data_IF_081684233273
#
_entry.id   IF_081684233273
#
_cell.length_a   1.000
_cell.length_b   1.000
_cell.length_c   1.000
_cell.angle_alpha   90.00
_cell.angle_beta   90.00
_cell.angle_gamma   90.00
#
_symmetry.space_group_name_H-M   'P 1'
#
loop_
_entity.id
_entity.type
_entity.pdbx_description
1 polymer ?
#
# COMPACT_ATOMS: atom_id res chain seq x y z
N UNK A 1 -28.34 3.44 9.12
CA UNK A 1 -28.51 4.99 8.53
C UNK A 1 -29.55 5.15 7.34
N UNK A 2 -30.48 5.97 7.34
CA UNK A 2 -31.65 6.12 6.15
C UNK A 2 -30.90 7.10 5.36
N UNK A 3 -30.64 6.65 3.99
CA UNK A 3 -30.64 7.68 3.11
C UNK A 3 -31.33 9.19 3.48
N UNK A 4 -30.45 10.21 3.44
CA UNK A 4 -30.86 11.53 3.29
C UNK A 4 -32.05 12.30 2.04
N UNK A 5 -33.09 11.93 2.38
CA UNK A 5 -34.33 12.57 1.11
C UNK A 5 -33.95 13.69 -0.08
N UNK A 6 -33.35 14.57 0.92
CA UNK A 6 -32.89 15.66 0.12
C UNK A 6 -31.23 15.63 -0.52
N UNK A 7 -30.81 14.55 -0.40
CA UNK A 7 -29.24 13.81 -1.31
C UNK A 7 -29.97 14.49 -2.67
N UNK A 8 -29.43 15.59 -3.05
CA UNK A 8 -29.42 15.14 -4.91
C UNK A 8 -28.23 14.54 -4.62
N UNK A 9 -28.47 13.33 -5.76
CA UNK A 9 -27.89 12.72 -6.31
C UNK A 9 -27.38 13.05 -7.49
N UNK A 10 -26.49 14.03 -7.70
CA UNK A 10 -26.09 14.55 -9.20
C UNK A 10 -25.16 13.63 -9.64
N UNK A 11 -26.01 12.49 -10.54
CA UNK A 11 -25.12 11.21 -11.17
C UNK A 11 -24.02 11.83 -11.94
N UNK A 12 -23.32 12.73 -11.51
CA UNK A 12 -22.26 13.39 -12.35
C UNK A 12 -21.44 12.51 -12.76
N UNK A 13 -21.38 11.40 -13.22
CA UNK A 13 -20.01 10.38 -13.12
C UNK A 13 -19.13 11.06 -14.64
N UNK A 14 -17.88 11.66 -14.39
CA UNK A 14 -17.33 11.32 -15.25
C UNK A 14 -16.25 9.86 -15.25
N UNK A 15 -16.34 8.93 -15.73
CA UNK A 15 -15.39 8.14 -15.83
C UNK A 15 -13.77 8.34 -15.79
N UNK A 16 -13.11 7.51 -15.25
CA UNK A 16 -11.26 7.55 -15.77
C UNK A 16 -10.70 8.41 -16.42
N UNK A 17 -11.07 7.80 -17.65
CA UNK A 17 -10.93 8.39 -19.21
C UNK A 17 -11.29 10.02 -19.10
N UNK A 18 -12.36 10.42 -18.87
CA UNK A 18 -13.08 11.82 -18.32
C UNK A 18 -11.69 12.50 -17.75
N UNK A 19 -11.24 12.07 -16.26
CA UNK A 19 -10.71 12.49 -15.66
C UNK A 19 -8.64 13.04 -16.35
N UNK A 20 -8.24 11.40 -17.10
CA UNK A 20 -7.31 11.21 -17.51
C UNK A 20 -7.63 12.59 -18.80
N UNK A 21 -8.35 12.53 -19.32
CA UNK A 21 -8.32 13.53 -20.98
C UNK A 21 -7.96 14.93 -19.99
N UNK A 22 -8.56 15.34 -18.39
CA UNK A 22 -9.10 16.51 -18.33
C UNK A 22 -6.98 16.61 -17.76
N UNK A 23 -6.36 15.41 -16.95
CA UNK A 23 -4.64 15.73 -16.89
C UNK A 23 -4.29 16.14 -17.65
N UNK A 24 -4.37 15.38 -19.12
CA UNK A 24 -3.54 15.52 -19.86
C UNK A 24 -3.75 17.15 -20.71
N UNK A 25 -5.31 18.03 -20.80
CA UNK A 25 -5.58 18.89 -20.92
C UNK A 25 -4.50 19.95 -19.79
N UNK A 26 -4.35 19.90 -19.00
CA UNK A 26 -3.49 20.66 -18.12
C UNK A 26 -2.00 20.85 -18.19
N UNK A 27 -1.83 19.62 -18.45
CA UNK A 27 -0.46 19.33 -18.77
C UNK A 27 0.11 19.55 -20.40
N UNK A 28 -0.79 19.88 -21.17
CA UNK A 28 -0.30 20.74 -22.68
C UNK A 28 -0.63 21.97 -22.02
N UNK A 29 -2.03 22.89 -21.08
CA UNK A 29 -1.73 24.14 -21.57
C UNK A 29 -0.59 24.61 -20.32
N UNK A 30 -0.17 23.94 -19.15
CA UNK A 30 1.29 24.41 -18.74
C UNK A 30 2.60 23.80 -19.91
N UNK A 31 2.40 23.34 -21.06
CA UNK A 31 3.63 23.30 -22.05
C UNK A 31 4.14 21.62 -21.84
N UNK A 32 3.50 21.03 -21.18
CA UNK A 32 3.92 19.29 -21.31
C UNK A 32 3.21 18.61 -22.12
N UNK A 33 3.60 19.00 -23.61
CA UNK A 33 3.04 17.95 -24.65
C UNK A 33 3.31 16.53 -24.58
N UNK A 34 4.37 16.12 -23.76
CA UNK A 34 4.98 14.42 -24.02
C UNK A 34 4.07 14.12 -22.64
N UNK A 35 4.08 14.68 -21.67
CA UNK A 35 3.00 13.99 -20.45
C UNK A 35 1.73 13.97 -21.13
N UNK A 36 0.99 15.00 -21.96
CA UNK A 36 -0.52 15.21 -22.53
C UNK A 36 -0.60 13.73 -23.04
N UNK A 37 0.70 13.38 -23.97
CA UNK A 37 0.97 12.71 -25.07
C UNK A 37 0.35 11.06 -24.40
N UNK A 38 1.49 11.22 -23.12
CA UNK A 38 1.63 9.73 -22.62
C UNK A 38 0.37 9.35 -21.60
N UNK A 39 -0.64 10.54 -21.28
CA UNK A 39 -1.61 10.29 -20.05
C UNK A 39 -2.94 9.70 -21.36
N UNK A 40 -2.98 10.60 -22.24
CA UNK A 40 -3.93 10.12 -23.41
C UNK A 40 -3.80 8.62 -23.87
N UNK A 41 -2.78 8.59 -25.17
CA UNK A 41 -2.25 7.16 -24.90
C UNK A 41 -2.29 5.96 -23.67
N UNK A 42 -2.34 6.12 -22.62
CA UNK A 42 -2.45 5.22 -21.56
C UNK A 42 -4.75 5.14 -21.47
N UNK A 43 -4.99 6.53 -21.03
CA UNK A 43 -6.38 6.50 -21.56
C UNK A 43 -6.87 5.83 -22.41
N UNK A 44 -6.71 5.53 -23.91
CA UNK A 44 -6.69 5.13 -25.08
C UNK A 44 -6.45 3.61 -24.98
N UNK A 45 -5.69 3.21 -24.17
CA UNK A 45 -4.85 1.82 -24.55
C UNK A 45 -5.98 1.28 -23.08
N UNK A 46 -6.48 1.97 -21.79
CA UNK A 46 -7.40 1.01 -20.86
C UNK A 46 -8.99 1.48 -20.94
N UNK A 47 -9.17 2.47 -21.57
CA UNK A 47 -10.48 2.92 -21.14
C UNK A 47 -11.32 3.69 -22.90
N UNK A 48 -12.66 3.03 -22.72
CA UNK A 48 -13.53 3.43 -23.84
C UNK A 48 -13.50 5.38 -24.05
N UNK A 49 -12.45 6.14 -23.76
CA UNK A 49 -12.43 7.25 -23.78
C UNK A 49 -12.65 7.78 -25.21
N UNK A 50 -12.15 7.28 -26.20
CA UNK A 50 -12.78 7.69 -27.58
C UNK A 50 -11.25 8.15 -28.42
N UNK A 51 -11.88 8.05 -29.50
CA UNK A 51 -11.18 8.67 -30.57
C UNK A 51 -10.19 7.91 -30.94
N UNK A 52 -9.36 8.10 -32.24
CA UNK A 52 -8.37 7.36 -32.74
C UNK A 52 -7.35 7.35 -31.76
N UNK A 53 -5.94 6.19 -31.53
CA UNK A 53 -4.83 6.10 -30.81
C UNK A 53 -3.76 7.27 -31.74
N UNK A 54 -3.29 8.27 -30.52
CA UNK A 54 -2.16 9.10 -30.77
C UNK A 54 -1.05 8.41 -30.80
N UNK A 55 -0.22 9.27 -32.11
CA UNK A 55 1.70 8.42 -32.19
C UNK A 55 2.31 9.58 -32.07
N UNK A 56 1.64 10.68 -31.89
CA UNK A 56 2.42 11.96 -31.89
C UNK A 56 2.11 13.21 -31.37
N UNK A 57 3.24 13.87 -30.63
CA UNK A 57 2.70 15.32 -29.79
C UNK A 57 1.78 16.14 -30.54
N UNK A 58 2.25 15.95 -31.62
CA UNK A 58 1.72 17.06 -32.98
C UNK A 58 -0.13 17.12 -32.66
N UNK A 59 -0.11 16.15 -32.54
CA UNK A 59 -1.86 15.53 -32.19
C UNK A 59 -2.79 15.87 -31.56
N UNK A 60 -2.12 16.21 -30.28
CA UNK A 60 -2.05 16.60 -29.40
C UNK A 60 -2.96 17.69 -28.93
N UNK A 61 -2.82 18.68 -29.53
CA UNK A 61 -3.58 20.21 -29.46
C UNK A 61 -5.09 20.08 -30.15
N UNK A 62 -5.18 19.22 -31.19
CA UNK A 62 -5.93 19.18 -32.18
C UNK A 62 -7.53 18.13 -31.34
N UNK A 63 -6.55 16.89 -30.96
CA UNK A 63 -7.26 16.08 -30.07
C UNK A 63 -8.56 16.95 -28.87
N UNK A 64 -7.32 17.40 -28.06
CA UNK A 64 -7.84 18.01 -26.73
C UNK A 64 -8.46 19.28 -27.15
N UNK A 65 -8.93 19.69 -28.04
CA UNK A 65 -9.56 20.72 -28.61
C UNK A 65 -10.97 20.43 -29.27
N UNK A 66 -11.28 18.73 -29.32
CA UNK A 66 -12.27 18.51 -30.12
C UNK A 66 -13.30 18.82 -29.24
N UNK A 67 -14.85 19.08 -29.41
CA UNK A 67 -15.63 19.40 -28.88
C UNK A 67 -16.07 18.48 -27.57
N UNK A 68 -16.23 17.64 -28.17
CA UNK A 68 -16.20 16.00 -27.09
C UNK A 68 -15.23 16.30 -25.68
N UNK A 69 -14.12 16.76 -26.07
CA UNK A 69 -13.18 16.75 -24.72
C UNK A 69 -13.64 18.36 -24.02
N UNK A 70 -14.03 19.18 -25.02
CA UNK A 70 -14.45 20.78 -24.53
C UNK A 70 -15.79 20.76 -23.43
N UNK A 71 -16.68 19.44 -24.25
CA UNK A 71 -17.94 19.40 -23.04
C UNK A 71 -17.21 18.80 -22.15
N UNK A 72 -16.56 17.89 -21.75
CA UNK A 72 -15.93 17.17 -20.68
C UNK A 72 -15.19 18.11 -19.89
N UNK A 73 -14.22 19.25 -19.97
CA UNK A 73 -13.98 20.04 -19.36
C UNK A 73 -14.74 21.06 -18.60
N UNK A 74 -15.69 21.44 -19.85
CA UNK A 74 -16.76 22.30 -18.87
C UNK A 74 -17.27 21.58 -18.38
N UNK A 75 -17.92 20.76 -18.57
CA UNK A 75 -18.42 19.63 -16.82
C UNK A 75 -17.31 19.84 -15.46
N UNK A 76 -16.27 19.33 -16.09
CA UNK A 76 -15.14 19.54 -14.62
C UNK A 76 -14.84 21.35 -14.24
N UNK A 77 -14.88 22.07 -14.55
CA UNK A 77 -15.45 23.36 -14.40
C UNK A 77 -16.37 23.90 -13.39
N UNK A 78 -16.98 22.93 -13.78
CA UNK A 78 -18.66 23.25 -12.80
C UNK A 78 -18.48 22.33 -11.75
N UNK A 79 -17.79 20.99 -12.13
CA UNK A 79 -17.75 21.08 -10.72
C UNK A 79 -16.66 21.42 -9.76
N UNK A 80 -15.61 21.77 -10.07
CA UNK A 80 -14.71 22.81 -9.69
C UNK A 80 -14.88 24.23 -9.06
N UNK A 81 -15.79 24.70 -9.54
CA UNK A 81 -16.73 26.30 -8.84
C UNK A 81 -17.83 25.47 -7.85
N UNK A 82 -18.37 24.52 -8.08
CA UNK A 82 -19.25 24.05 -7.19
C UNK A 82 -18.97 23.20 -6.27
N UNK A 83 -17.38 22.94 -6.16
CA UNK A 83 -17.15 21.98 -5.03
C UNK A 83 -17.63 21.79 -3.49
N UNK A 84 -18.20 23.24 -2.72
CA UNK A 84 -18.61 23.37 -1.53
C UNK A 84 -19.61 23.37 -1.84
N UNK A 85 -20.50 22.34 -2.74
CA UNK A 85 -21.80 21.72 -2.78
C UNK A 85 -21.91 20.39 -2.50
N UNK A 86 -20.39 19.79 -2.93
CA UNK A 86 -20.09 18.01 -2.91
C UNK A 86 -19.90 17.30 -1.39
N UNK A 87 -20.84 16.43 -1.24
CA UNK A 87 -20.41 15.60 0.28
C UNK A 87 -19.32 14.70 0.33
N UNK A 88 -19.18 14.44 -0.85
CA UNK A 88 -18.12 13.14 -1.61
C UNK A 88 -17.64 13.39 -3.00
N UNK A 89 -16.53 13.14 -3.50
CA UNK A 89 -16.32 12.91 -4.83
C UNK A 89 -16.30 11.97 -5.35
N UNK A 90 -17.31 11.21 -6.41
CA UNK A 90 -17.35 9.81 -6.94
C UNK A 90 -16.66 9.31 -7.93
N UNK A 91 -15.89 8.75 -8.51
CA UNK A 91 -15.23 8.13 -8.94
C UNK A 91 -15.35 7.27 -10.17
N UNK A 92 -15.40 6.88 -11.45
CA UNK A 92 -15.63 5.23 -11.80
C UNK A 92 -14.21 4.81 -12.69
N UNK A 93 -13.40 4.22 -11.90
CA UNK A 93 -12.07 4.22 -12.45
C UNK A 93 -11.58 2.80 -13.21
N UNK A 94 -11.84 2.52 -14.11
CA UNK A 94 -11.10 1.75 -15.36
C UNK A 94 -10.11 1.33 -15.63
N UNK A 95 -9.17 2.75 -15.52
CA UNK A 95 -8.00 2.34 -16.00
C UNK A 95 -6.57 1.72 -15.07
N UNK A 96 -5.09 1.36 -15.55
CA UNK A 96 -4.08 0.54 -14.24
C UNK A 96 -4.12 1.48 -13.15
N UNK A 97 -3.58 1.07 -12.10
CA UNK A 97 -3.29 1.12 -10.76
C UNK A 97 -2.14 2.50 -10.80
N UNK A 98 -1.29 2.23 -11.66
CA UNK A 98 -0.44 3.63 -12.03
C UNK A 98 -0.70 4.72 -11.68
N UNK A 99 -2.34 4.97 -12.37
CA UNK A 99 -2.34 6.42 -12.49
C UNK A 99 -3.43 6.85 -11.49
N UNK A 100 -3.84 5.65 -10.63
CA UNK A 100 -4.48 6.38 -9.74
C UNK A 100 -4.42 7.56 -9.16
N UNK A 101 -2.86 7.68 -8.36
CA UNK A 101 -1.98 8.21 -7.68
C UNK A 101 -2.05 9.89 -8.18
N UNK A 102 -1.91 9.96 -9.67
CA UNK A 102 -1.81 11.34 -10.39
C UNK A 102 -3.47 11.89 -10.61
N UNK A 103 -4.23 10.90 -11.11
CA UNK A 103 -5.84 11.33 -10.76
C UNK A 103 -5.85 12.07 -9.34
N UNK A 104 -5.94 11.14 -8.42
CA UNK A 104 -6.21 11.57 -6.79
C UNK A 104 -5.53 13.16 -6.34
N UNK A 105 -3.95 13.53 -7.10
CA UNK A 105 -3.19 14.41 -6.93
C UNK A 105 -4.07 15.54 -7.46
N UNK A 106 -3.99 15.18 -8.40
CA UNK A 106 -5.02 16.84 -9.76
C UNK A 106 -6.21 16.48 -9.41
N UNK A 107 -7.24 16.10 -8.64
CA UNK A 107 -8.67 16.61 -8.22
C UNK A 107 -8.07 17.04 -6.72
N UNK A 108 -7.25 16.26 -5.93
CA UNK A 108 -6.67 17.51 -4.69
C UNK A 108 -6.17 18.92 -4.77
N UNK A 109 -5.44 18.85 -5.95
CA UNK A 109 -4.84 20.27 -6.31
C UNK A 109 -5.69 21.21 -6.98
N UNK A 110 -7.49 20.79 -7.37
CA UNK A 110 -8.41 21.48 -7.53
C UNK A 110 -9.05 22.14 -6.43
N UNK A 111 -8.68 22.00 -5.32
CA UNK A 111 -9.48 22.15 -4.26
C UNK A 111 -10.17 20.71 -3.89
N UNK A 112 -10.78 19.80 -4.48
CA UNK A 112 -11.38 19.07 -3.73
C UNK A 112 -11.08 18.25 -2.30
N UNK A 113 -11.59 18.85 -1.54
CA UNK A 113 -11.16 18.21 0.01
C UNK A 113 -11.91 17.55 0.75
N UNK A 114 -13.09 17.61 0.28
CA UNK A 114 -14.16 16.26 0.59
C UNK A 114 -13.26 14.73 0.36
N UNK A 115 -14.00 14.35 1.27
CA UNK A 115 -13.58 12.43 0.98
C UNK A 115 -13.49 11.93 -0.59
N UNK A 116 -12.92 11.21 -1.23
CA UNK A 116 -13.38 10.78 -2.28
C UNK A 116 -13.54 9.39 -2.54
N UNK A 117 -14.64 8.86 -3.41
CA UNK A 117 -15.07 7.25 -3.29
C UNK A 117 -15.39 6.66 -4.61
N UNK A 118 -14.40 5.80 -4.84
CA UNK A 118 -14.26 4.78 -6.15
C UNK A 118 -15.51 3.87 -6.31
N UNK A 119 -16.55 4.17 -7.15
CA UNK A 119 -17.58 3.40 -6.62
C UNK A 119 -17.83 1.96 -7.50
N UNK A 120 -16.93 2.54 -8.65
CA UNK A 120 -16.71 1.39 -9.92
C UNK A 120 -15.06 1.34 -10.04
N UNK A 121 -14.26 0.65 -9.54
CA UNK A 121 -12.70 0.39 -9.76
C UNK A 121 -12.28 -1.08 -10.38
N UNK A 122 -12.18 -0.69 -11.44
CA UNK A 122 -11.35 -1.73 -12.30
C UNK A 122 -10.66 -1.38 -13.09
N UNK A 123 -10.04 -2.47 -14.05
CA UNK A 123 -9.16 -2.23 -15.34
C UNK A 123 -9.91 -2.96 -16.47
N UNK A 124 -10.15 -2.34 -17.89
CA UNK A 124 -10.42 -2.88 -18.86
C UNK A 124 -9.33 -3.59 -19.67
N UNK A 125 -9.15 -4.45 -20.30
CA UNK A 125 -7.80 -4.90 -21.11
C UNK A 125 -8.35 -4.71 -22.40
N UNK A 126 -8.00 -3.10 -23.45
CA UNK A 126 -8.41 -3.18 -24.26
C UNK A 126 -7.14 -2.53 -24.87
N UNK A 127 -6.18 -2.94 -24.75
CA UNK A 127 -4.54 -2.81 -25.12
C UNK A 127 -4.30 -4.27 -26.40
N UNK A 128 -4.99 -4.92 -26.27
CA UNK A 128 -5.27 -6.37 -27.35
C UNK A 128 -4.27 -7.21 -26.65
N UNK A 129 -4.09 -7.19 -26.03
CA UNK A 129 -2.62 -8.19 -25.09
C UNK A 129 -3.55 -9.34 -24.80
N UNK A 130 -3.10 -10.87 -24.72
CA UNK A 130 -3.81 -11.41 -24.54
C UNK A 130 -4.18 -11.70 -22.41
N UNK A 131 -5.28 -12.07 -22.39
CA UNK A 131 -5.52 -12.03 -21.03
C UNK A 131 -4.96 -13.12 -20.25
N UNK A 132 -4.50 -12.41 -18.91
CA UNK A 132 -3.52 -13.62 -18.12
C UNK A 132 -4.40 -13.85 -16.87
N UNK A 133 -4.45 -14.61 -16.47
CA UNK A 133 -5.02 -14.38 -14.87
C UNK A 133 -4.71 -13.73 -13.76
N UNK A 134 -3.53 -14.12 -13.90
CA UNK A 134 -2.00 -13.74 -12.70
C UNK A 134 -2.04 -12.14 -13.21
N UNK A 135 -1.74 -11.58 -13.84
CA UNK A 135 -1.73 -10.08 -14.53
C UNK A 135 -2.89 -9.78 -13.95
N UNK A 136 -4.52 -10.60 -13.94
CA UNK A 136 -5.33 -9.66 -13.41
C UNK A 136 -5.52 -9.86 -12.04
N UNK A 137 -5.00 -10.60 -11.95
CA UNK A 137 -4.57 -11.43 -9.70
C UNK A 137 -3.54 -9.77 -9.39
N UNK A 138 -2.44 -9.66 -9.88
CA UNK A 138 -1.58 -8.46 -9.69
C UNK A 138 -2.42 -7.10 -9.56
N UNK A 139 -2.86 -7.00 -10.77
CA UNK A 139 -3.63 -5.63 -11.22
C UNK A 139 -5.07 -5.47 -9.88
N UNK A 140 -5.24 -6.57 -9.79
CA UNK A 140 -6.53 -6.22 -8.38
C UNK A 140 -6.41 -5.55 -7.65
N UNK A 141 -5.27 -6.85 -7.17
CA UNK A 141 -4.48 -6.27 -5.62
C UNK A 141 -3.87 -4.65 -5.80
N UNK A 142 -3.01 -4.52 -7.12
CA UNK A 142 -2.18 -2.97 -7.21
C UNK A 142 -3.62 -1.92 -7.30
N UNK A 143 -4.91 -2.31 -7.48
CA UNK A 143 -5.90 -1.05 -7.52
C UNK A 143 -6.55 -1.04 -6.33
N UNK A 144 -6.56 -2.27 -5.69
CA UNK A 144 -7.40 -1.94 -4.22
C UNK A 144 -6.40 -1.32 -3.52
N UNK A 145 -5.17 -2.10 -3.63
CA UNK A 145 -4.13 -1.09 -2.18
C UNK A 145 -3.91 0.25 -2.74
N UNK A 146 -3.87 0.88 -3.92
CA UNK A 146 -3.70 2.24 -4.16
C UNK A 146 -4.82 2.84 -4.32
N UNK A 147 -6.23 2.54 -4.46
CA UNK A 147 -7.31 3.33 -4.10
C UNK A 147 -7.02 3.91 -2.50
N UNK A 148 -7.52 2.80 -1.88
CA UNK A 148 -6.86 3.13 -0.59
C UNK A 148 -5.89 3.74 0.14
N UNK A 149 -4.93 3.43 -0.40
CA UNK A 149 -3.58 3.72 0.11
C UNK A 149 -3.68 5.44 -0.38
N UNK A 150 -4.21 5.91 -1.55
CA UNK A 150 -4.28 7.11 -1.88
C UNK A 150 -5.57 7.88 -0.83
N UNK A 151 -6.01 7.26 -0.47
CA UNK A 151 -7.31 7.61 1.11
C UNK A 151 -8.68 7.84 -0.11
N UNK A 152 -8.63 6.93 -0.58
CA UNK A 152 -10.38 6.42 -1.21
C UNK A 152 -10.94 6.17 0.12
N UNK A 153 -12.34 6.82 0.72
CA UNK A 153 -13.07 6.19 1.69
C UNK A 153 -13.83 5.16 1.92
N UNK A 154 -14.51 5.08 0.33
CA UNK A 154 -15.47 4.05 0.08
C UNK A 154 -14.52 3.36 -1.46
N UNK A 155 -14.24 2.21 -1.75
CA UNK A 155 -14.34 1.54 -3.05
C UNK A 155 -14.80 0.20 -3.24
N UNK A 156 -15.69 0.17 -4.68
CA UNK A 156 -16.31 -1.14 -4.88
C UNK A 156 -15.39 -1.70 -5.77
N UNK A 157 -14.89 -2.75 -5.67
CA UNK A 157 -14.56 -3.30 -7.03
C UNK A 157 -15.41 -4.05 -8.08
N UNK A 158 -15.65 -3.31 -9.34
CA UNK A 158 -15.89 -3.79 -10.01
C UNK A 158 -16.16 -4.79 -10.99
N UNK A 159 -16.80 -5.66 -11.67
CA UNK A 159 -17.16 -6.94 -11.78
C UNK A 159 -16.59 -8.01 -11.17
N UNK A 160 -17.76 -8.52 -10.31
CA UNK A 160 -17.73 -9.89 -9.34
C UNK A 160 -17.85 -11.40 -10.91
N UNK A 161 -18.67 -11.05 -12.23
CA UNK A 161 -18.82 -11.98 -13.23
C UNK A 161 -18.01 -11.17 -14.37
N UNK A 162 -17.69 -11.79 -15.18
CA UNK A 162 -17.52 -11.51 -17.05
C UNK A 162 -18.31 -10.60 -17.06
N UNK A 163 -17.43 -9.50 -17.99
CA UNK A 163 -18.28 -8.75 -19.19
C UNK A 163 -17.47 -8.43 -20.14
N UNK A 164 -17.41 -9.41 -21.03
CA UNK A 164 -16.28 -9.41 -21.81
C UNK A 164 -16.42 -8.67 -23.29
N UNK A 165 -17.86 -8.42 -22.93
CA UNK A 165 -18.08 -7.08 -24.31
C UNK A 165 -17.01 -5.95 -24.08
N UNK A 166 -16.79 -5.59 -22.70
CA UNK A 166 -16.18 -4.28 -22.33
C UNK A 166 -14.32 -4.74 -22.38
N UNK A 167 -14.48 -6.06 -22.09
CA UNK A 167 -13.26 -6.51 -21.93
C UNK A 167 -12.82 -6.39 -20.61
N UNK A 168 -13.93 -6.40 -19.67
CA UNK A 168 -13.76 -6.59 -18.30
C UNK A 168 -13.91 -8.08 -17.68
N UNK A 169 -12.75 -8.61 -17.09
CA UNK A 169 -12.74 -9.79 -16.64
C UNK A 169 -13.46 -9.98 -15.12
N UNK A 170 -14.61 -11.00 -14.56
CA UNK A 170 -14.69 -10.47 -13.69
C UNK A 170 -13.52 -11.58 -12.46
N UNK A 171 -14.08 -11.46 -10.53
CA UNK A 171 -13.57 -12.69 -10.31
C UNK A 171 -13.95 -13.96 -10.54
N UNK A 172 -15.12 -14.41 -10.68
CA UNK A 172 -15.70 -15.40 -11.24
C UNK A 172 -16.27 -15.28 -13.10
N UNK A 173 -15.51 -16.44 -13.63
CA UNK A 173 -15.82 -16.72 -15.37
C UNK A 173 -17.25 -17.09 -14.96
N UNK A 174 -17.40 -16.96 -17.07
CA UNK A 174 -18.83 -16.95 -17.63
C UNK A 174 -19.23 -18.72 -17.23
N UNK A 175 -18.38 -19.15 -17.00
CA UNK A 175 -18.58 -20.72 -16.60
C UNK A 175 -18.91 -20.98 -15.02
N UNK A 176 -18.84 -19.70 -14.00
CA UNK A 176 -18.78 -20.01 -12.88
C UNK A 176 -17.22 -20.36 -12.22
N UNK A 177 -16.70 -20.83 -13.41
CA UNK A 177 -15.51 -20.86 -11.96
C UNK A 177 -14.29 -19.36 -11.75
N UNK A 178 -13.77 -20.02 -10.58
CA UNK A 178 -12.82 -19.28 -9.57
C UNK A 178 -11.67 -18.45 -10.09
N UNK A 179 -11.42 -17.08 -11.00
CA UNK A 179 -10.06 -16.86 -11.24
C UNK A 179 -9.28 -16.78 -10.03
N UNK A 180 -7.99 -16.56 -10.42
CA UNK A 180 -6.73 -16.11 -9.80
C UNK A 180 -6.97 -14.74 -8.61
N UNK A 181 -7.54 -13.61 -9.94
CA UNK A 181 -8.21 -12.70 -9.00
C UNK A 181 -8.95 -12.58 -7.77
N UNK A 182 -9.91 -13.39 -7.31
CA UNK A 182 -10.80 -13.76 -6.68
C UNK A 182 -9.76 -14.26 -5.09
N UNK A 183 -8.81 -14.59 -5.74
CA UNK A 183 -8.02 -15.13 -4.31
C UNK A 183 -6.95 -13.59 -3.69
N UNK A 184 -6.22 -13.40 -4.67
CA UNK A 184 -5.52 -11.98 -4.71
C UNK A 184 -6.95 -11.12 -3.85
N UNK A 185 -7.99 -10.73 -4.22
CA UNK A 185 -8.78 -9.76 -3.94
C UNK A 185 -9.20 -10.19 -2.22
N UNK A 186 -9.41 -11.64 -1.93
CA UNK A 186 -9.88 -11.85 -0.60
C UNK A 186 -8.91 -11.54 -0.05
N UNK A 187 -7.29 -11.85 -0.38
CA UNK A 187 -6.19 -11.49 0.81
C UNK A 187 -6.01 -10.50 0.85
N UNK A 188 -5.60 -9.26 -0.04
CA UNK A 188 -6.12 -8.09 0.03
C UNK A 188 -6.95 -7.43 0.92
N UNK A 189 -8.21 -7.45 0.98
CA UNK A 189 -9.23 -7.30 1.77
C UNK A 189 -8.89 -7.75 2.97
N UNK A 190 -8.56 -8.94 3.49
CA UNK A 190 -7.53 -9.37 4.80
C UNK A 190 -6.46 -8.66 5.04
N UNK A 191 -5.86 -8.35 4.17
CA UNK A 191 -4.99 -7.91 4.61
C UNK A 191 -4.69 -6.48 5.24
N UNK A 192 -6.03 -5.35 4.46
CA UNK A 192 -6.41 -4.25 4.54
C UNK A 192 -7.38 -3.92 5.92
N UNK A 193 -7.61 -4.81 5.93
CA UNK A 193 -8.59 -4.92 7.68
C UNK A 193 -7.77 -3.95 8.75
N UNK A 194 -9.05 -3.46 9.12
CA UNK A 194 -8.97 -2.78 10.18
C UNK A 194 -7.59 -1.64 9.95
N UNK A 195 -7.21 -1.23 9.14
CA UNK A 195 -6.39 -0.14 8.06
C UNK A 195 -6.88 1.13 8.67
N UNK A 196 -5.93 1.92 9.74
CA UNK A 196 -6.36 3.40 10.21
C UNK A 196 -5.89 4.40 9.17
N UNK A 197 -4.95 3.95 8.73
CA UNK A 197 -3.90 5.33 7.73
C UNK A 197 -3.27 4.55 6.79
N UNK A 198 -2.90 5.41 5.96
CA UNK A 198 -2.38 4.72 4.94
C UNK A 198 -1.15 5.63 4.38
N UNK A 199 0.17 4.90 3.97
CA UNK A 199 1.11 6.22 2.90
C UNK A 199 1.50 5.36 1.70
N UNK A 200 1.99 5.93 0.74
CA UNK A 200 3.05 5.87 -0.49
C UNK A 200 4.27 4.95 0.47
N UNK A 201 4.78 3.73 -0.13
CA UNK A 201 6.03 3.60 0.18
C UNK A 201 7.23 3.19 -1.15
N UNK A 202 8.28 3.95 -1.06
CA UNK A 202 9.27 3.53 -2.29
C UNK A 202 10.21 2.98 -1.29
N UNK A 203 10.89 1.80 -1.18
CA UNK A 203 11.56 0.64 -0.59
C UNK A 203 12.76 0.44 -1.47
N UNK A 204 13.08 1.69 -2.13
CA UNK A 204 14.28 1.47 -3.35
C UNK A 204 13.44 1.79 -4.87
N UNK A 205 14.78 2.38 -5.57
CA UNK A 205 14.60 2.74 -7.32
C UNK A 205 13.91 1.50 -7.53
N UNK A 206 12.96 1.41 -8.50
CA UNK A 206 11.90 0.30 -8.79
C UNK A 206 10.95 -0.39 -8.22
N UNK A 207 10.54 -0.10 -7.10
CA UNK A 207 9.47 -0.24 -6.01
C UNK A 207 8.21 0.54 -6.14
N UNK A 208 7.34 0.06 -5.77
CA UNK A 208 6.09 0.94 -5.68
C UNK A 208 5.34 0.06 -4.43
N UNK A 209 4.51 1.01 -3.81
CA UNK A 209 3.28 0.11 -2.66
C UNK A 209 3.17 1.06 -1.88
N UNK A 210 2.26 0.72 -0.49
CA UNK A 210 1.79 1.49 0.40
C UNK A 210 2.12 0.22 1.61
N UNK A 211 2.20 1.04 2.37
CA UNK A 211 2.30 1.42 4.15
C UNK A 211 0.83 1.74 4.84
N UNK A 212 0.12 0.63 5.21
CA UNK A 212 -1.02 0.51 5.94
C UNK A 212 -0.92 0.47 7.65
N UNK A 213 -1.43 1.75 8.36
CA UNK A 213 -0.58 1.15 9.82
C UNK A 213 -1.83 0.90 9.82
N UNK A 214 -2.35 -0.10 11.33
CA UNK A 214 -3.49 -1.09 12.05
C UNK A 214 -3.25 -0.96 13.10
N UNK A 215 -4.36 -1.12 14.58
CA UNK A 215 -4.02 -1.57 15.52
C UNK A 215 -3.10 -3.00 15.40
N UNK A 216 -2.21 -2.35 16.54
CA UNK A 216 -0.98 -3.50 16.84
C UNK A 216 -0.03 -3.25 15.46
N UNK A 217 0.44 -2.69 14.73
CA UNK A 217 0.99 -2.49 14.15
C UNK A 217 1.39 -1.90 12.61
N UNK A 218 1.38 -2.57 11.78
CA UNK A 218 1.77 -2.12 10.45
C UNK A 218 1.62 -3.08 9.08
N UNK A 219 1.22 -3.16 7.69
CA UNK A 219 1.24 -4.09 6.76
C UNK A 219 2.09 -3.40 5.68
N UNK A 220 2.64 -3.46 4.82
CA UNK A 220 3.18 -3.22 3.34
C UNK A 220 2.82 -3.72 2.61
N UNK A 221 2.49 -3.50 1.27
CA UNK A 221 2.04 -3.86 0.01
C UNK A 221 3.29 -3.77 -1.02
N UNK A 222 4.44 -4.13 -1.61
CA UNK A 222 5.15 -3.72 -2.63
C UNK A 222 5.33 -4.76 -4.04
N UNK A 223 5.16 -4.25 -5.05
CA UNK A 223 5.79 -4.47 -5.84
C UNK A 223 7.57 -3.98 -6.57
N UNK A 224 7.78 -4.55 -7.99
CA UNK A 224 8.50 -3.93 -8.71
C UNK A 224 7.76 -3.24 -9.66
N UNK A 225 8.22 -2.48 -10.16
CA UNK A 225 7.97 -1.21 -11.44
C UNK A 225 8.44 -1.72 -12.75
N UNK A 226 9.27 -2.66 -12.21
CA UNK A 226 10.40 -3.40 -13.52
C UNK A 226 10.77 -4.34 -12.90
N UNK A 227 12.25 -5.38 -13.01
CA UNK A 227 12.99 -5.87 -12.69
C UNK A 227 12.81 -6.33 -11.11
N UNK A 228 13.30 -7.59 -10.73
CA UNK A 228 13.35 -7.92 -9.56
C UNK A 228 13.98 -7.30 -8.58
N UNK A 229 13.79 -7.00 -7.53
CA UNK A 229 14.35 -5.65 -6.79
C UNK A 229 14.72 -6.71 -4.95
N UNK A 230 15.55 -6.38 -4.65
CA UNK A 230 15.81 -6.56 -3.25
C UNK A 230 16.01 -5.68 -2.14
N UNK A 231 14.08 -5.43 -1.54
CA UNK A 231 14.36 -3.88 -0.80
C UNK A 231 15.46 -4.20 0.38
N UNK A 232 15.95 -5.50 0.94
CA UNK A 232 16.78 -5.33 2.58
C UNK A 232 16.02 -4.03 3.36
N UNK A 233 17.08 -3.40 3.75
CA UNK A 233 16.94 -2.52 4.84
C UNK A 233 15.87 -1.11 4.46
N UNK A 234 15.47 -1.17 3.22
CA UNK A 234 14.59 -0.13 2.45
C UNK A 234 12.97 -0.67 2.79
N UNK A 235 12.92 -1.52 3.26
CA UNK A 235 11.65 -2.38 3.56
C UNK A 235 11.57 -1.86 5.20
N UNK A 236 12.44 -0.85 5.81
CA UNK A 236 12.19 -0.15 6.84
C UNK A 236 12.04 -1.18 7.96
N UNK A 237 11.88 -2.10 7.98
CA UNK A 237 11.79 -3.50 9.28
C UNK A 237 13.24 -3.89 9.89
N UNK A 238 12.70 -3.67 11.57
CA UNK A 238 14.05 -3.93 11.94
C UNK A 238 14.43 -5.42 12.97
N UNK A 239 13.57 -5.89 12.39
CA UNK A 239 13.90 -7.03 12.85
C UNK A 239 15.00 -8.19 11.41
N UNK A 240 15.59 -9.14 11.94
CA UNK A 240 16.42 -10.13 10.69
C UNK A 240 15.29 -10.24 9.95
N UNK A 241 14.04 -10.61 10.22
CA UNK A 241 12.86 -11.90 9.50
C UNK A 241 11.86 -10.76 9.20
N UNK A 242 11.19 -11.18 8.19
CA UNK A 242 10.11 -11.02 8.15
C UNK A 242 8.93 -11.77 7.33
N UNK A 243 7.58 -11.72 7.81
CA UNK A 243 6.52 -12.28 7.43
C UNK A 243 5.86 -11.86 6.21
N UNK A 244 6.34 -12.88 5.12
CA UNK A 244 5.46 -12.44 3.36
C UNK A 244 4.16 -13.20 2.89
N UNK A 245 3.43 -12.44 2.84
CA UNK A 245 2.57 -13.24 2.09
C UNK A 245 2.17 -13.07 0.82
N UNK A 246 2.27 -13.81 -0.62
CA UNK A 246 2.31 -13.80 -1.57
C UNK A 246 0.69 -13.07 -1.90
N UNK A 247 0.39 -12.80 -3.32
CA UNK A 247 -0.86 -11.86 -3.46
C UNK A 247 -2.03 -12.50 -3.41
N UNK A 248 -1.77 -14.25 -3.81
CA UNK A 248 -3.00 -14.64 -3.89
C UNK A 248 -3.36 -15.77 -2.21
N UNK A 249 -2.25 -15.23 -1.43
CA UNK A 249 -1.89 -16.01 -0.32
C UNK A 249 -1.11 -16.71 0.29
N UNK A 250 -0.93 -17.56 1.06
CA UNK A 250 0.26 -18.64 1.19
C UNK A 250 1.56 -17.43 1.98
N UNK A 251 1.66 -18.01 3.19
CA UNK A 251 2.62 -17.14 4.29
C UNK A 251 3.97 -17.66 4.40
N UNK A 252 4.93 -16.86 3.91
CA UNK A 252 6.57 -17.57 4.10
C UNK A 252 6.95 -16.39 5.38
N UNK A 253 8.43 -17.15 6.00
CA UNK A 253 8.93 -16.28 7.16
C UNK A 253 10.09 -16.17 6.53
N UNK A 254 10.81 -14.87 6.03
CA UNK A 254 11.71 -14.75 5.01
C UNK A 254 12.85 -13.88 5.90
N UNK A 255 14.24 -14.09 5.50
CA UNK A 255 15.58 -13.17 5.92
C UNK A 255 15.17 -11.88 5.14
N UNK A 256 15.15 -10.41 6.01
CA UNK A 256 15.55 -9.77 4.87
C UNK A 256 16.04 -9.37 4.00
N UNK A 257 17.60 -9.94 4.01
CA UNK A 257 18.90 -9.66 3.48
C UNK A 257 18.09 -10.46 2.12
N UNK A 258 17.11 -11.53 1.90
CA UNK A 258 16.97 -12.03 1.25
C UNK A 258 15.78 -12.22 0.54
N UNK A 259 14.65 -11.48 0.91
CA UNK A 259 13.52 -11.20 0.40
C UNK A 259 13.86 -10.53 -1.17
N UNK A 260 13.12 -10.96 -2.18
CA UNK A 260 13.12 -10.32 -3.54
C UNK A 260 11.83 -10.01 -3.54
N UNK A 261 11.52 -8.80 -4.09
CA UNK A 261 9.83 -8.10 -4.67
C UNK A 261 10.25 -8.04 -6.13
N UNK A 262 9.40 -9.08 -6.91
CA UNK A 262 8.92 -9.10 -8.05
C UNK A 262 7.31 -7.89 -8.87
N UNK A 263 7.02 -8.50 -9.91
CA UNK A 263 5.89 -7.57 -10.41
C UNK A 263 4.95 -8.03 -9.70
N UNK A 264 4.68 -9.19 -9.01
CA UNK A 264 3.27 -9.62 -8.63
C UNK A 264 3.35 -8.94 -7.19
N UNK A 265 2.41 -7.99 -5.94
CA UNK A 265 2.29 -7.72 -5.13
C UNK A 265 2.53 -8.78 -3.78
N UNK A 266 3.64 -8.57 -3.03
CA UNK A 266 3.46 -8.80 -1.72
C UNK A 266 3.45 -8.63 -0.66
N UNK A 267 2.69 -9.22 0.33
CA UNK A 267 2.62 -8.36 1.51
C UNK A 267 3.69 -8.45 2.72
N UNK A 268 4.17 -7.34 3.69
CA UNK A 268 4.99 -7.54 4.38
C UNK A 268 4.81 -7.29 5.67
N UNK A 269 4.61 -8.32 6.69
CA UNK A 269 4.39 -7.61 8.16
C UNK A 269 5.48 -7.97 9.31
N UNK A 270 6.29 -7.26 10.47
CA UNK A 270 7.25 -7.53 11.02
C UNK A 270 6.29 -9.15 11.40
N UNK A 271 7.31 -10.10 11.74
CA UNK A 271 6.98 -11.58 12.22
C UNK A 271 7.73 -11.56 13.85
N UNK A 272 8.63 -10.55 14.06
CA UNK A 272 8.97 -10.40 14.99
C UNK A 272 8.78 -9.44 15.91
N UNK A 273 9.39 -9.40 17.49
CA UNK A 273 9.20 -8.01 18.43
C UNK A 273 9.60 -7.06 18.00
N UNK A 274 8.94 -6.17 18.05
CA UNK A 274 8.59 -4.79 17.95
C UNK A 274 9.06 -4.01 18.80
N UNK A 275 9.80 -2.78 18.64
CA UNK A 275 10.62 -2.56 20.31
C UNK A 275 10.76 -1.08 19.99
N UNK A 276 10.13 0.07 21.20
CA UNK A 276 10.61 1.30 21.18
C UNK A 276 11.16 1.42 23.07
N UNK A 277 12.22 2.35 22.67
CA UNK A 277 12.58 3.01 23.99
C UNK A 277 11.22 3.70 24.88
N UNK A 278 10.90 3.38 26.32
CA UNK A 278 10.69 4.40 26.95
C UNK A 278 11.57 5.49 28.06
N UNK A 279 10.87 6.45 28.38
CA UNK A 279 11.60 7.47 29.21
C UNK A 279 11.04 6.74 30.83
N UNK A 280 12.39 6.05 31.22
CA UNK A 280 12.08 5.81 32.49
C UNK A 280 11.42 6.19 33.60
N UNK A 281 10.60 5.57 34.27
CA UNK A 281 9.91 6.22 35.46
C UNK A 281 10.74 6.80 37.14
N UNK A 282 12.12 6.08 36.73
CA UNK A 282 12.96 5.79 37.78
C UNK A 282 14.14 5.95 37.39
N UNK A 283 14.97 6.80 38.43
CA UNK A 283 16.60 6.66 38.19
C UNK A 283 17.13 5.23 38.17
N UNK A 284 17.91 4.82 37.45
CA UNK A 284 18.58 3.48 37.40
C UNK A 284 18.16 2.47 36.61
N UNK A 285 16.96 2.64 36.24
CA UNK A 285 15.64 1.66 35.54
C UNK A 285 16.22 2.02 33.58
N UNK A 286 15.88 1.17 33.00
CA UNK A 286 15.21 1.01 31.42
C UNK A 286 14.14 0.79 30.97
N UNK A 287 13.49 1.52 30.83
CA UNK A 287 12.18 0.98 29.97
C UNK A 287 11.90 0.86 28.84
N UNK A 288 11.50 -0.20 28.26
CA UNK A 288 11.22 -0.61 26.96
C UNK A 288 9.95 -1.72 26.46
N UNK A 289 8.91 -1.02 25.65
CA UNK A 289 7.78 -1.23 25.14
C UNK A 289 7.62 -2.23 24.10
N UNK A 290 7.52 -3.75 24.63
CA UNK A 290 7.92 -4.44 23.35
C UNK A 290 6.09 -5.19 23.00
N UNK A 291 6.17 -5.23 21.78
CA UNK A 291 5.26 -5.58 21.12
C UNK A 291 5.00 -7.47 20.01
N UNK A 292 4.42 -8.13 20.31
CA UNK A 292 4.37 -9.08 19.77
C UNK A 292 3.35 -9.47 18.82
N UNK A 293 4.04 -9.18 17.56
CA UNK A 293 3.30 -8.93 16.17
C UNK A 293 2.05 -9.86 16.19
N UNK A 294 1.32 -9.33 15.88
CA UNK A 294 -0.06 -10.53 14.85
C UNK A 294 0.45 -11.34 14.26
N UNK A 295 1.81 -11.57 13.03
CA UNK A 295 2.41 -12.09 12.54
C UNK A 295 3.00 -12.95 13.07
N UNK A 296 3.26 -13.15 13.82
CA UNK A 296 4.63 -13.74 14.87
C UNK A 296 4.06 -15.38 14.84
N UNK A 297 4.94 -16.34 14.36
CA UNK A 297 4.48 -17.53 14.21
C UNK A 297 4.57 -18.46 15.24
N UNK A 298 4.34 -17.87 16.53
CA UNK A 298 4.15 -18.60 17.74
C UNK A 298 3.36 -17.60 18.21
N UNK A 299 2.34 -18.56 19.16
CA UNK A 299 1.66 -17.95 20.44
C UNK A 299 2.31 -17.16 21.21
N UNK A 300 3.51 -16.94 21.82
CA UNK A 300 3.90 -16.32 22.82
C UNK A 300 5.47 -15.96 21.92
N UNK A 301 5.64 -14.76 21.87
CA UNK A 301 7.04 -14.16 21.81
C UNK A 301 7.62 -13.87 22.99
N UNK A 302 8.41 -14.99 23.57
CA UNK A 302 9.73 -15.25 24.86
C UNK A 302 10.51 -14.33 24.35
N UNK A 303 11.71 -14.65 25.35
CA UNK A 303 13.11 -13.79 25.18
C UNK A 303 13.74 -13.49 26.20
N UNK A 304 14.80 -12.40 26.25
CA UNK A 304 15.82 -11.88 27.28
C UNK A 304 15.69 -10.23 26.53
N UNK A 305 15.55 -9.63 27.35
CA UNK A 305 16.15 -7.87 27.05
C UNK A 305 17.12 -8.21 27.97
N UNK A 306 18.53 -7.72 27.05
CA UNK A 306 20.13 -7.73 27.39
C UNK A 306 20.06 -6.16 27.23
N UNK A 307 20.96 -5.76 28.27
CA UNK A 307 21.29 -4.57 27.95
C UNK A 307 23.23 -4.69 28.02
N UNK A 308 23.87 -3.78 27.11
CA UNK A 308 25.04 -4.02 27.18
C UNK A 308 25.76 -2.93 27.59
N UNK A 309 26.77 -2.85 27.79
CA UNK A 309 27.50 -1.84 28.50
C UNK A 309 29.25 -1.78 28.93
N UNK A 310 30.07 -1.04 28.92
CA UNK A 310 31.64 -1.22 29.31
C UNK A 310 32.39 -1.02 28.21
N UNK A 311 33.46 -0.73 28.29
CA UNK A 311 34.37 -0.81 27.10
C UNK A 311 34.52 -1.54 25.95
N UNK A 312 34.22 -1.40 24.69
CA UNK A 312 33.70 -1.95 23.82
C UNK A 312 32.34 -2.87 23.80
N UNK A 313 31.53 -2.14 24.46
CA UNK A 313 29.80 -3.16 24.98
C UNK A 313 29.79 -4.30 24.94
N UNK A 314 31.25 -4.96 25.61
CA UNK A 314 30.79 -6.21 25.51
C UNK A 314 29.64 -6.89 27.13
N UNK A 315 30.00 -6.16 28.00
CA UNK A 315 29.38 -6.77 29.55
C UNK A 315 27.81 -6.62 29.36
N UNK A 316 26.99 -7.26 29.97
CA UNK A 316 25.69 -7.03 30.21
C UNK A 316 25.68 -6.47 31.82
N UNK A 317 24.68 -5.21 31.49
CA UNK A 317 24.63 -4.53 32.68
C UNK A 317 23.41 -4.68 33.06
N UNK A 318 22.00 -5.07 32.29
CA UNK A 318 21.09 -6.01 32.78
C UNK A 318 20.38 -6.54 31.68
N UNK A 319 19.58 -7.70 32.56
CA UNK A 319 18.96 -8.69 31.94
C UNK A 319 17.87 -8.99 32.58
N UNK A 320 16.61 -9.32 31.42
CA UNK A 320 15.14 -9.59 31.89
C UNK A 320 14.35 -10.56 30.98
N UNK A 321 14.15 -11.74 31.36
CA UNK A 321 12.87 -12.79 30.61
C UNK A 321 11.79 -11.85 30.59
N UNK A 322 11.33 -11.93 28.80
CA UNK A 322 9.90 -11.78 28.55
C UNK A 322 8.63 -13.14 28.40
N UNK A 323 7.62 -13.06 28.17
CA UNK A 323 6.99 -13.67 27.43
C UNK A 323 5.84 -13.16 27.52
N UNK A 324 5.74 -11.90 25.71
CA UNK A 324 4.47 -11.66 25.04
C UNK A 324 3.25 -12.31 24.48
N UNK A 325 1.81 -12.59 24.78
CA UNK A 325 0.89 -13.14 23.65
C UNK A 325 1.47 -13.18 22.30
N UNK A 326 1.01 -13.37 21.21
CA UNK A 326 0.77 -12.65 20.14
C UNK A 326 -0.04 -11.71 19.62
N UNK A 327 -0.08 -10.46 19.15
CA UNK A 327 -0.69 -9.55 19.17
C UNK A 327 -0.59 -8.66 20.48
N UNK A 328 -0.03 -8.82 21.22
CA UNK A 328 0.27 -7.85 23.05
C UNK A 328 1.08 -7.06 22.69
N UNK A 329 1.06 -6.55 23.83
CA UNK A 329 2.25 -5.65 24.06
C UNK A 329 2.52 -5.56 25.26
N UNK A 330 3.40 -5.25 26.38
CA UNK A 330 4.14 -5.17 27.30
C UNK A 330 5.44 -3.89 27.59
N UNK A 331 5.01 -3.31 28.72
CA UNK A 331 6.54 -2.96 29.09
C UNK A 331 7.17 -3.34 29.90
N UNK A 332 7.73 -3.06 29.91
CA UNK A 332 9.50 -4.38 30.26
C UNK A 332 10.71 -3.18 31.47
N UNK A 333 10.59 -2.89 32.56
CA UNK A 333 11.03 -2.21 33.50
C UNK A 333 12.68 -3.17 33.86
N UNK A 334 13.54 -2.97 33.09
CA UNK A 334 15.20 -3.67 33.61
C UNK A 334 15.99 -2.49 34.43
N UNK A 335 16.23 -3.04 35.11
CA UNK A 335 17.09 -2.45 36.45
C UNK A 335 18.48 -2.47 36.15
N UNK A 336 18.83 -1.36 35.69
CA UNK A 336 20.81 -1.21 36.33
C UNK A 336 21.53 -1.84 36.94
N UNK A 337 22.33 -2.48 36.68
CA UNK A 337 23.75 -2.65 38.04
C UNK A 337 23.80 -1.61 38.25
N UNK A 338 23.89 -1.00 39.61
CA UNK A 338 24.85 0.44 39.73
C UNK A 338 26.41 -0.05 39.29
N UNK A 339 26.53 1.12 38.17
CA UNK A 339 28.24 1.25 37.98
C UNK A 339 28.36 2.44 37.33
N UNK A 340 29.29 2.79 37.56
CA UNK A 340 30.27 4.15 37.71
C UNK A 340 29.64 4.71 36.33
N UNK A 341 29.44 6.38 36.16
CA UNK A 341 29.31 7.43 35.06
C UNK A 341 29.72 6.75 33.98
N UNK A 342 29.38 6.96 32.83
CA UNK A 342 29.67 6.91 31.57
C UNK A 342 29.14 5.93 30.40
N UNK A 343 28.14 5.04 30.65
CA UNK A 343 27.93 4.04 29.87
C UNK A 343 26.51 4.40 29.01
N UNK A 344 26.48 4.55 27.58
CA UNK A 344 25.62 4.45 27.01
C UNK A 344 24.82 2.76 26.69
N UNK A 345 23.76 2.55 26.83
CA UNK A 345 23.55 0.92 26.91
C UNK A 345 22.76 0.93 25.41
N UNK A 346 23.26 0.16 24.93
CA UNK A 346 22.87 -0.84 23.63
C UNK A 346 22.15 -1.83 24.27
N UNK A 347 20.55 -1.92 23.71
CA UNK A 347 19.55 -2.45 24.46
C UNK A 347 19.81 -3.48 22.78
N UNK A 348 19.59 -4.94 23.36
CA UNK A 348 20.05 -6.17 22.78
C UNK A 348 18.78 -7.16 23.05
N UNK A 349 18.24 -7.56 21.93
CA UNK A 349 16.71 -8.39 22.33
C UNK A 349 17.08 -9.85 22.02
N UNK A 350 16.94 -10.77 22.25
CA UNK A 350 17.05 -12.15 21.93
C UNK A 350 15.22 -12.73 21.67
N UNK A 351 15.21 -12.38 20.98
CA UNK A 351 13.89 -13.92 20.44
C UNK A 351 14.96 -15.29 20.16
N UNK A 352 14.38 -16.24 20.99
CA UNK A 352 14.95 -17.47 20.68
C UNK A 352 13.20 -17.71 19.77
N UNK A 353 13.14 -17.71 18.36
CA UNK A 353 12.98 -18.43 17.49
C UNK A 353 13.11 -19.31 16.45
N UNK A 354 12.65 -20.60 16.25
CA UNK A 354 12.55 -21.12 15.46
C UNK A 354 12.69 -21.31 13.82
N UNK A 355 13.96 -20.50 13.36
CA UNK A 355 13.63 -19.77 12.29
C UNK A 355 13.72 -21.81 11.58
N UNK A 356 13.68 -21.63 10.35
CA UNK A 356 13.94 -22.78 9.26
C UNK A 356 15.50 -23.40 9.44
N UNK A 357 15.90 -23.86 10.47
CA UNK A 357 17.30 -24.43 10.52
C UNK A 357 17.85 -24.21 12.50
N UNK A 358 18.95 -24.91 12.71
CA UNK A 358 19.39 -24.94 14.11
C UNK A 358 19.03 -23.43 14.93
N UNK A 359 18.24 -23.87 16.34
CA UNK A 359 17.90 -22.31 16.78
C UNK A 359 19.39 -21.39 17.57
N UNK A 360 20.66 -22.00 17.10
CA UNK A 360 21.41 -21.16 17.47
C UNK A 360 21.65 -19.87 16.71
N UNK A 361 21.30 -19.81 15.52
CA UNK A 361 21.60 -18.86 15.00
C UNK A 361 20.48 -17.82 14.22
N UNK A 362 19.34 -17.88 14.91
CA UNK A 362 18.44 -16.49 14.69
C UNK A 362 18.37 -15.94 16.15
N UNK A 363 19.74 -15.14 16.36
CA UNK A 363 19.38 -14.06 17.54
C UNK A 363 19.20 -12.84 16.67
N UNK A 364 18.00 -12.09 16.37
CA UNK A 364 17.32 -10.44 15.98
C UNK A 364 18.23 -9.54 16.82
N UNK A 365 19.48 -9.01 16.60
CA UNK A 365 20.13 -7.71 17.82
C UNK A 365 19.34 -6.43 17.16
N UNK A 366 18.59 -6.12 17.78
CA UNK A 366 17.81 -4.94 17.52
C UNK A 366 19.06 -3.53 18.05
N UNK A 367 18.98 -3.37 17.96
CA UNK A 367 19.94 -1.31 18.21
C UNK A 367 18.73 -0.71 18.40
N UNK A 368 18.86 -0.05 19.97
CA UNK A 368 17.69 0.61 19.93
C UNK A 368 19.12 2.14 19.76
N UNK A 369 18.55 2.82 19.01
CA UNK A 369 18.95 3.94 18.71
C UNK A 369 18.35 5.14 19.82
#
# INVERSE_FOLDING_TARGET
>A
HAANPDAILLDSVSSSGGFSIIEARKQWLAGDLDGALATIQESQTNDLGGGPYLTSTSQVPAYLSSAKVLKMQEFYDQLVAHKNLIDALQLHYYGPASSIPSTIAMVRNDGFNMPIEIWELGHRYLDGRPFEQQDHADESTRLIATAVGEGARYVVLQQYFDKLANKMYGLIDGDGNSRQARFAVRNTLSMLRDTTSARRLRAGSGTDGYRFDRPGGWRRVLWATGAAVRPGKALGIRSTTVAVTGNQGGRSHERISSVTVGKSPRWFEPDMLEIWRQKARRKGFLRVKAHCPAASPTRFCRGWVKFRGGKGKRKVVAARKYKIGRGASRVIDVRRRKQRKRVRPQVIFATPFSCPGKLNHCRSWQNLR
#
